data_IF_942859692743
#
_entry.id   IF_942859692743
#
_cell.length_a   1.000
_cell.length_b   1.000
_cell.length_c   1.000
_cell.angle_alpha   90.00
_cell.angle_beta   90.00
_cell.angle_gamma   90.00
#
_symmetry.space_group_name_H-M   'P 1'
#
loop_
_entity.id
_entity.type
_entity.pdbx_description
1 polymer ?
#
# COMPACT_ATOMS: atom_id res chain seq x y z
N UNK A 1 -33.35 10.25 -13.39
CA UNK A 1 -31.68 10.84 -12.81
C UNK A 1 -30.85 10.33 -13.77
N UNK A 2 -29.81 11.42 -13.82
CA UNK A 2 -28.89 11.37 -15.13
C UNK A 2 -27.92 10.58 -14.71
N UNK A 3 -27.52 9.97 -16.26
CA UNK A 3 -25.99 8.96 -16.25
C UNK A 3 -24.89 8.99 -15.28
N UNK A 4 -24.53 10.70 -15.52
CA UNK A 4 -22.92 11.45 -15.45
C UNK A 4 -23.03 11.08 -13.75
N UNK A 5 -23.73 11.35 -12.84
CA UNK A 5 -23.21 10.68 -11.49
C UNK A 5 -23.07 9.46 -11.34
N UNK A 6 -23.90 8.69 -11.94
CA UNK A 6 -23.22 7.22 -11.54
C UNK A 6 -22.17 6.72 -11.86
N UNK A 7 -22.17 7.44 -13.39
CA UNK A 7 -20.53 6.89 -13.71
C UNK A 7 -19.55 7.64 -12.99
N UNK A 8 -19.93 8.51 -12.43
CA UNK A 8 -18.61 9.42 -11.64
C UNK A 8 -18.36 8.56 -10.12
N UNK A 9 -19.49 8.09 -9.94
CA UNK A 9 -19.69 6.86 -8.60
C UNK A 9 -19.03 5.99 -8.84
N UNK A 10 -19.17 5.48 -10.07
CA UNK A 10 -18.34 4.35 -10.49
C UNK A 10 -16.86 4.13 -10.60
N UNK A 11 -16.56 5.64 -10.79
CA UNK A 11 -15.37 5.40 -11.56
C UNK A 11 -15.16 5.10 -12.80
N UNK A 12 -16.02 5.43 -13.32
CA UNK A 12 -16.07 5.27 -15.07
C UNK A 12 -16.34 4.17 -14.85
N UNK A 13 -16.89 3.14 -14.15
CA UNK A 13 -16.82 1.67 -14.63
C UNK A 13 -18.67 1.48 -14.76
N UNK A 14 -18.94 2.29 -14.67
CA UNK A 14 -20.47 2.05 -15.17
C UNK A 14 -21.29 2.67 -16.49
N UNK A 15 -21.24 1.96 -18.16
CA UNK A 15 -21.48 2.43 -18.64
C UNK A 15 -23.17 2.85 -19.08
N UNK A 16 -22.96 3.50 -20.27
CA UNK A 16 -24.42 3.90 -20.85
C UNK A 16 -25.23 2.62 -21.14
N UNK A 17 -24.62 1.50 -21.28
CA UNK A 17 -25.60 -0.04 -21.42
C UNK A 17 -26.43 -0.49 -20.02
N UNK A 18 -25.16 -0.56 -19.21
CA UNK A 18 -25.71 -0.63 -17.83
C UNK A 18 -26.52 -0.23 -17.30
N UNK A 19 -26.55 1.59 -17.58
CA UNK A 19 -27.39 2.92 -17.11
C UNK A 19 -29.34 2.26 -17.73
N UNK A 20 -29.11 1.98 -18.64
CA UNK A 20 -30.58 1.62 -19.54
C UNK A 20 -30.96 0.33 -18.96
N UNK A 21 -29.84 -0.41 -18.88
CA UNK A 21 -30.36 -1.91 -17.80
C UNK A 21 -30.95 -1.60 -16.75
N UNK A 22 -30.49 -0.52 -16.06
CA UNK A 22 -30.65 -0.51 -14.52
C UNK A 22 -32.32 0.05 -14.80
N UNK A 23 -32.35 1.00 -15.44
CA UNK A 23 -33.84 1.51 -16.10
C UNK A 23 -34.78 0.81 -16.25
N UNK A 24 -34.43 -0.41 -17.15
CA UNK A 24 -35.34 -1.50 -17.70
C UNK A 24 -35.84 -2.62 -16.43
N UNK A 25 -34.89 -2.78 -15.47
CA UNK A 25 -34.81 -3.25 -14.39
C UNK A 25 -35.96 -2.71 -13.44
N UNK A 26 -35.78 -1.71 -12.72
CA UNK A 26 -36.56 -0.53 -12.23
C UNK A 26 -37.79 -0.34 -12.43
N UNK A 27 -37.75 -0.67 -13.68
CA UNK A 27 -39.91 -0.31 -14.05
C UNK A 27 -40.01 -1.58 -14.04
N UNK A 28 -39.29 -2.81 -14.61
CA UNK A 28 -40.19 -3.95 -14.37
C UNK A 28 -39.87 -4.99 -13.30
N UNK A 29 -39.55 -3.99 -11.80
CA UNK A 29 -39.13 -4.68 -11.20
C UNK A 29 -40.89 -5.14 -9.97
N UNK A 30 -40.96 -6.62 -9.29
CA UNK A 30 -42.11 -6.51 -9.14
C UNK A 30 -41.62 -6.50 -7.12
N UNK A 31 -40.90 -6.00 -6.80
CA UNK A 31 -40.42 -5.35 -5.66
C UNK A 31 -41.47 -4.33 -4.70
N UNK A 32 -41.94 -4.94 -3.73
CA UNK A 32 -43.02 -3.79 -3.08
C UNK A 32 -42.10 -2.78 -2.44
N UNK A 33 -42.45 -1.20 -2.49
CA UNK A 33 -41.28 -0.26 -2.31
C UNK A 33 -42.21 -0.30 -0.42
N UNK A 34 -41.34 -0.09 0.48
CA UNK A 34 -41.15 -0.26 1.61
C UNK A 34 -40.98 1.09 2.24
N UNK A 35 -41.99 1.98 2.69
CA UNK A 35 -41.14 2.99 2.98
C UNK A 35 -40.17 3.19 4.14
N UNK A 36 -40.20 2.29 5.17
CA UNK A 36 -39.08 1.93 6.40
C UNK A 36 -37.61 1.93 5.48
N UNK A 37 -37.48 0.93 4.98
CA UNK A 37 -36.54 0.28 4.08
C UNK A 37 -35.77 1.92 3.15
N UNK A 38 -36.65 2.44 2.35
CA UNK A 38 -36.37 3.71 1.79
C UNK A 38 -35.64 4.88 2.96
N UNK A 39 -36.21 4.67 4.00
CA UNK A 39 -35.76 5.56 5.01
C UNK A 39 -34.30 5.04 5.74
N UNK A 40 -33.79 3.72 5.91
CA UNK A 40 -33.05 3.16 6.18
C UNK A 40 -31.96 3.32 5.41
N UNK A 41 -31.88 3.12 3.84
CA UNK A 41 -31.17 3.14 2.71
C UNK A 41 -30.76 5.12 2.50
N UNK A 42 -31.75 5.83 2.98
CA UNK A 42 -31.21 7.51 2.97
C UNK A 42 -30.39 7.46 4.20
N UNK A 43 -30.37 7.02 5.49
CA UNK A 43 -29.71 7.57 6.36
C UNK A 43 -28.33 6.59 6.45
N UNK A 44 -27.87 5.21 5.51
CA UNK A 44 -27.13 4.73 5.56
C UNK A 44 -26.44 5.25 4.14
N UNK A 45 -27.00 5.81 3.21
CA UNK A 45 -26.30 6.69 2.41
C UNK A 45 -25.95 8.51 3.22
N UNK A 46 -26.39 8.73 3.83
CA UNK A 46 -26.12 9.99 4.74
C UNK A 46 -24.58 10.07 5.99
N UNK A 47 -24.51 8.69 6.10
CA UNK A 47 -23.70 8.20 6.73
C UNK A 47 -22.36 8.06 6.15
N UNK A 48 -22.57 6.91 5.08
CA UNK A 48 -21.62 6.65 3.81
C UNK A 48 -20.75 8.17 3.87
N UNK A 49 -21.75 9.51 3.41
CA UNK A 49 -21.38 9.97 2.46
C UNK A 49 -20.48 11.07 3.63
N UNK A 50 -21.05 11.70 5.04
CA UNK A 50 -20.57 11.35 6.19
C UNK A 50 -18.81 11.60 6.24
N UNK A 51 -18.98 9.96 6.70
CA UNK A 51 -17.52 9.29 6.68
C UNK A 51 -16.88 9.39 5.49
N UNK A 52 -17.24 9.19 4.04
CA UNK A 52 -16.24 9.73 2.99
C UNK A 52 -15.55 11.10 3.09
N UNK A 53 -15.78 12.25 3.71
CA UNK A 53 -15.94 13.59 3.54
C UNK A 53 -15.01 13.44 4.59
N UNK A 54 -15.08 12.62 5.93
CA UNK A 54 -13.80 12.94 7.15
C UNK A 54 -13.01 12.28 6.67
N UNK A 55 -12.97 11.12 5.89
CA UNK A 55 -11.72 10.22 5.36
C UNK A 55 -10.87 11.67 4.56
N UNK A 56 -11.63 11.99 3.38
CA UNK A 56 -10.94 12.93 2.68
C UNK A 56 -10.08 14.29 3.63
N UNK A 57 -10.60 14.88 4.28
CA UNK A 57 -10.21 15.66 5.38
C UNK A 57 -9.02 15.25 5.70
N UNK A 58 -9.17 13.79 6.56
CA UNK A 58 -7.71 12.90 7.26
C UNK A 58 -6.64 13.17 6.60
N UNK A 59 -6.95 12.28 4.87
CA UNK A 59 -6.38 12.24 3.80
C UNK A 59 -5.12 13.50 3.30
N UNK A 60 -6.14 14.37 3.41
CA UNK A 60 -5.53 16.21 3.50
C UNK A 60 -4.52 16.43 4.58
N UNK A 61 -5.06 16.05 5.94
CA UNK A 61 -4.15 16.66 7.01
C UNK A 61 -2.53 15.68 6.80
N UNK A 62 -3.02 14.55 6.35
CA UNK A 62 -2.06 13.25 6.34
C UNK A 62 -0.86 14.02 5.13
N UNK A 63 -1.25 14.45 4.01
CA UNK A 63 -0.51 14.66 2.76
C UNK A 63 0.04 15.54 3.31
N UNK A 64 -0.38 16.76 3.57
CA UNK A 64 0.11 17.95 4.43
C UNK A 64 1.46 18.02 5.74
N UNK A 65 1.31 17.09 6.45
CA UNK A 65 2.30 16.56 7.42
C UNK A 65 3.41 15.99 6.86
N UNK A 66 3.09 14.73 6.14
CA UNK A 66 4.21 14.24 5.17
C UNK A 66 5.17 15.29 4.12
N UNK A 67 4.01 16.30 3.77
CA UNK A 67 5.11 17.02 2.87
C UNK A 67 6.00 17.95 3.73
N UNK A 68 5.51 18.58 4.77
CA UNK A 68 6.16 19.66 5.87
C UNK A 68 7.57 18.77 6.31
N UNK A 69 7.47 16.69 6.21
CA UNK A 69 8.48 16.42 7.01
C UNK A 69 9.55 16.25 5.78
N UNK A 70 8.96 16.59 4.23
CA UNK A 70 9.87 15.83 3.17
C UNK A 70 10.80 15.06 3.22
N UNK A 71 10.42 13.61 3.68
CA UNK A 71 10.87 12.83 3.49
C UNK A 71 11.28 12.35 2.07
N UNK A 72 13.30 11.97 2.65
CA UNK A 72 13.96 11.82 0.91
C UNK A 72 13.16 10.36 0.29
N UNK A 73 12.68 9.43 1.43
CA UNK A 73 11.79 8.57 0.40
C UNK A 73 10.67 8.41 -0.40
N UNK A 74 10.17 9.55 -0.21
CA UNK A 74 9.44 10.19 -1.66
C UNK A 74 10.29 10.85 -3.06
N UNK A 75 11.05 10.32 -3.14
CA UNK A 75 11.92 10.90 -4.43
C UNK A 75 12.05 9.45 -5.21
N UNK A 76 11.62 8.26 -4.07
CA UNK A 76 12.02 6.66 -4.82
C UNK A 76 10.65 6.46 -5.56
N UNK A 77 10.93 6.58 -7.07
CA UNK A 77 9.65 6.16 -8.02
C UNK A 77 8.35 4.76 -7.89
N UNK A 78 7.21 5.46 -7.27
CA UNK A 78 6.17 4.34 -6.86
C UNK A 78 6.14 4.53 -5.21
N UNK A 79 6.92 5.48 -4.39
CA UNK A 79 6.66 5.58 -3.58
C UNK A 79 5.47 6.90 -3.17
N UNK A 80 4.55 6.75 -3.06
CA UNK A 80 3.18 7.76 -2.65
C UNK A 80 3.18 8.20 -1.21
N UNK A 81 2.44 9.55 -0.93
CA UNK A 81 2.37 10.44 0.49
C UNK A 81 1.30 9.37 1.38
N UNK A 82 0.70 8.50 0.79
CA UNK A 82 0.19 7.61 1.91
C UNK A 82 1.04 6.35 2.40
N UNK A 83 1.76 5.87 1.32
CA UNK A 83 2.71 4.71 1.95
C UNK A 83 3.72 5.35 3.22
N UNK A 84 4.41 6.61 2.54
CA UNK A 84 5.31 7.72 3.23
C UNK A 84 5.19 7.61 5.05
N UNK A 85 3.61 8.23 4.54
CA UNK A 85 3.06 8.30 5.99
C UNK A 85 2.82 7.10 6.94
N UNK A 86 2.82 5.80 5.81
CA UNK A 86 2.50 4.81 6.98
C UNK A 86 4.18 4.10 7.76
N UNK A 87 4.94 4.89 6.89
CA UNK A 87 6.16 3.86 6.97
C UNK A 87 6.51 5.09 7.84
N UNK A 88 6.69 6.20 8.24
CA UNK A 88 7.32 7.11 8.94
C UNK A 88 6.21 7.02 10.29
N UNK A 89 5.09 6.48 10.90
CA UNK A 89 4.04 6.88 11.91
C UNK A 89 4.75 5.09 12.50
N UNK A 90 5.26 3.94 11.79
CA UNK A 90 5.69 3.02 12.17
C UNK A 90 7.03 2.64 12.81
N UNK A 91 7.74 3.43 11.80
CA UNK A 91 8.86 3.57 12.61
C UNK A 91 9.19 5.18 13.39
N UNK A 92 8.71 5.55 13.14
CA UNK A 92 9.19 6.91 14.21
C UNK A 92 10.23 6.97 14.06
N UNK A 93 11.33 7.97 14.69
CA UNK A 93 12.71 7.95 14.71
C UNK A 93 13.52 6.97 13.80
N UNK A 94 13.85 7.56 13.18
CA UNK A 94 15.18 6.29 12.40
C UNK A 94 16.41 6.51 13.00
N UNK A 95 16.65 7.35 13.40
CA UNK A 95 17.89 7.81 14.25
C UNK A 95 18.10 6.71 15.38
N UNK A 96 17.25 5.97 15.86
CA UNK A 96 16.93 5.00 17.09
C UNK A 96 17.79 3.73 16.01
N UNK A 97 17.60 3.01 14.78
CA UNK A 97 18.27 2.20 14.51
C UNK A 97 19.70 2.27 13.92
N UNK A 98 20.54 1.67 14.34
CA UNK A 98 22.12 1.71 14.51
C UNK A 98 22.29 1.29 13.26
N UNK A 99 21.17 0.36 12.08
CA UNK A 99 21.27 -0.20 10.99
C UNK A 99 20.28 -0.63 10.10
N UNK A 100 20.26 -1.07 9.08
CA UNK A 100 19.24 -1.85 8.11
C UNK A 100 18.71 -3.04 8.95
N UNK A 101 19.57 -3.78 9.56
CA UNK A 101 18.93 -4.94 9.49
C UNK A 101 18.55 -4.83 10.94
N UNK A 102 18.50 -3.79 12.11
CA UNK A 102 17.54 -3.33 12.93
C UNK A 102 16.18 -3.07 12.91
N UNK A 103 16.12 -2.45 11.45
CA UNK A 103 14.92 -2.15 10.79
C UNK A 103 14.23 -2.91 10.35
N UNK A 104 14.53 -4.23 9.79
CA UNK A 104 14.45 -5.52 8.93
C UNK A 104 13.53 -6.38 9.95
N UNK A 105 14.19 -6.29 10.95
CA UNK A 105 13.89 -7.26 12.32
C UNK A 105 12.46 -6.41 12.61
N UNK A 106 12.67 -5.13 13.09
CA UNK A 106 11.56 -4.58 13.45
C UNK A 106 10.39 -4.87 12.17
N UNK A 107 10.20 -4.72 11.69
CA UNK A 107 9.65 -4.72 10.07
C UNK A 107 8.61 -6.70 10.28
N UNK A 108 9.54 -7.26 11.07
CA UNK A 108 9.48 -8.51 10.92
C UNK A 108 9.95 -9.42 9.68
N UNK A 109 10.65 -8.88 8.68
CA UNK A 109 10.80 -9.23 7.36
C UNK A 109 12.23 -10.18 7.70
N UNK A 110 12.62 -10.41 8.50
CA UNK A 110 13.83 -11.33 8.34
C UNK A 110 13.60 -12.67 8.32
N UNK A 111 14.42 -13.65 7.88
CA UNK A 111 14.26 -14.97 7.54
C UNK A 111 14.24 -15.89 8.87
N UNK A 112 13.56 -16.32 9.23
CA UNK A 112 13.81 -17.27 10.79
C UNK A 112 15.37 -17.90 10.95
N UNK A 113 16.23 -18.07 11.55
CA UNK A 113 16.88 -19.08 11.37
C UNK A 113 16.69 -19.91 12.60
N UNK A 114 16.78 -21.46 12.13
CA UNK A 114 16.82 -22.60 12.64
C UNK A 114 18.28 -22.93 12.80
N UNK A 115 19.44 -23.12 13.96
CA UNK A 115 20.16 -24.02 14.40
C UNK A 115 20.03 -24.64 14.75
N UNK A 116 20.44 -26.30 14.69
CA UNK A 116 20.42 -27.14 15.50
C UNK A 116 21.92 -28.02 14.69
N UNK A 117 22.38 -28.19 16.64
CA UNK A 117 23.38 -29.11 16.21
C UNK A 117 24.07 -29.41 14.67
N UNK A 118 22.94 -29.55 13.97
CA UNK A 118 23.23 -30.78 12.69
C UNK A 118 23.18 -30.21 11.27
N UNK A 119 21.91 -29.02 11.32
CA UNK A 119 21.59 -28.59 10.78
C UNK A 119 21.08 -26.99 10.64
N UNK A 120 21.59 -26.08 9.60
CA UNK A 120 21.19 -25.11 9.71
C UNK A 120 20.12 -24.85 8.22
N UNK A 121 18.94 -24.58 9.04
CA UNK A 121 18.18 -24.33 7.64
C UNK A 121 17.65 -22.44 7.68
N UNK A 122 17.36 -22.04 6.43
CA UNK A 122 16.71 -20.54 6.23
C UNK A 122 15.12 -21.02 6.92
N UNK A 123 14.31 -20.60 8.01
CA UNK A 123 13.08 -20.84 7.95
C UNK A 123 12.13 -19.58 7.23
N UNK A 124 10.82 -19.99 7.17
CA UNK A 124 9.35 -18.76 6.71
C UNK A 124 10.17 -17.72 7.86
N UNK A 125 9.76 -16.14 6.78
CA UNK A 125 10.13 -15.12 7.64
C UNK A 125 9.24 -14.77 9.17
N UNK A 126 9.92 -14.30 9.69
CA UNK A 126 9.84 -14.19 11.13
C UNK A 126 9.13 -13.23 11.91
N UNK A 127 7.50 -13.12 11.43
CA UNK A 127 6.54 -12.56 11.56
C UNK A 127 6.09 -11.50 12.79
N UNK A 128 7.43 -11.80 13.28
CA UNK A 128 7.32 -10.75 14.88
C UNK A 128 7.24 -9.02 14.70
N UNK A 129 7.41 -8.46 14.21
CA UNK A 129 7.24 -7.12 13.43
C UNK A 129 6.13 -6.29 13.26
N UNK A 130 5.97 -5.22 13.04
CA UNK A 130 4.32 -4.52 13.18
C UNK A 130 3.79 -5.39 11.14
N UNK A 131 2.96 -5.66 11.49
CA UNK A 131 1.82 -6.14 10.30
C UNK A 131 1.71 -4.85 9.39
N UNK A 132 1.23 -3.69 10.18
CA UNK A 132 1.20 -2.59 9.26
C UNK A 132 2.61 -2.12 8.27
N UNK A 133 3.58 -2.22 9.05
CA UNK A 133 4.65 -1.82 8.19
C UNK A 133 5.27 -2.89 7.28
N UNK A 134 5.10 -3.45 7.54
CA UNK A 134 5.23 -4.80 6.42
C UNK A 134 4.06 -5.05 5.16
N UNK A 135 3.07 -4.35 5.81
CA UNK A 135 1.91 -4.80 4.36
C UNK A 135 1.96 -3.36 3.76
N UNK A 136 2.44 -2.68 4.02
CA UNK A 136 3.20 -1.05 3.39
C UNK A 136 4.07 -1.43 2.74
N UNK A 137 5.25 -2.05 2.98
CA UNK A 137 6.49 -2.01 2.38
C UNK A 137 6.18 -3.21 1.14
N UNK A 138 5.29 -4.07 1.36
CA UNK A 138 4.78 -5.18 0.11
C UNK A 138 3.99 -4.28 -0.84
N UNK A 139 3.45 -3.73 -0.35
CA UNK A 139 2.68 -2.77 -1.05
C UNK A 139 3.52 -1.61 -2.26
N UNK A 140 4.64 -1.15 -1.41
CA UNK A 140 5.54 -0.19 -1.78
C UNK A 140 6.26 -1.20 -3.07
N UNK A 141 6.77 -2.20 -2.41
CA UNK A 141 7.61 -2.92 -3.28
C UNK A 141 6.73 -3.46 -4.78
N UNK A 142 5.92 -3.54 -4.37
CA UNK A 142 4.68 -4.05 -5.99
C UNK A 142 4.41 -2.90 -6.88
N UNK A 143 4.65 -1.57 -6.36
CA UNK A 143 4.34 -0.03 -7.00
C UNK A 143 6.22 0.50 -7.84
N UNK A 144 6.66 0.15 -6.53
CA UNK A 144 8.26 0.66 -7.23
C UNK A 144 8.58 -0.71 -8.28
N UNK A 145 8.52 -1.74 -8.25
CA UNK A 145 8.82 -2.89 -9.51
C UNK A 145 8.46 -1.90 -10.84
N UNK A 146 6.92 -1.60 -10.45
CA UNK A 146 6.25 -0.85 -12.14
C UNK A 146 7.07 0.59 -12.40
N UNK A 147 7.48 1.08 -11.34
CA UNK A 147 7.94 2.37 -11.71
C UNK A 147 9.50 2.97 -11.30
N UNK A 148 10.14 1.67 -11.32
CA UNK A 148 11.69 2.12 -10.99
C UNK A 148 11.95 0.40 -12.25
N UNK A 149 13.02 0.83 -12.88
CA UNK A 149 13.86 -0.32 -13.80
C UNK A 149 14.90 -1.00 -13.03
N UNK A 150 15.64 -0.57 -11.93
CA UNK A 150 16.43 -1.14 -11.09
C UNK A 150 15.69 -2.01 -10.07
N UNK A 151 14.83 -1.69 -9.70
CA UNK A 151 14.04 -2.48 -8.67
C UNK A 151 13.43 -3.70 -9.92
N UNK A 152 12.92 -3.32 -10.80
CA UNK A 152 12.25 -4.42 -11.63
C UNK A 152 13.58 -5.26 -11.98
N UNK A 153 13.98 -5.16 -12.82
CA UNK A 153 15.47 -5.83 -12.70
C UNK A 153 15.96 -6.60 -11.56
N UNK A 154 16.00 -6.53 -10.26
CA UNK A 154 15.98 -7.05 -8.97
C UNK A 154 15.25 -8.06 -9.26
N UNK A 155 13.86 -7.40 -9.32
CA UNK A 155 12.95 -8.76 -9.12
C UNK A 155 12.89 -9.83 -10.23
N UNK A 156 12.89 -8.75 -11.37
CA UNK A 156 13.38 -10.37 -12.47
C UNK A 156 14.42 -11.29 -12.28
N UNK A 157 15.74 -10.89 -11.56
CA UNK A 157 16.49 -11.50 -11.56
C UNK A 157 15.97 -12.87 -10.03
N UNK A 158 15.38 -12.13 -8.94
CA UNK A 158 14.79 -13.44 -8.20
C UNK A 158 14.15 -14.44 -9.01
N UNK A 159 12.80 -14.20 -9.28
CA UNK A 159 12.14 -14.62 -10.55
C UNK A 159 12.58 -15.97 -11.20
N UNK A 160 14.23 -15.20 -11.85
CA UNK A 160 14.94 -16.36 -12.58
C UNK A 160 15.71 -17.32 -11.60
N UNK A 161 15.83 -16.93 -10.30
CA UNK A 161 16.25 -17.40 -9.42
C UNK A 161 15.36 -18.83 -9.07
N UNK A 162 14.34 -19.25 -9.81
CA UNK A 162 12.88 -19.55 -9.19
C UNK A 162 12.06 -19.72 -8.27
N UNK A 163 12.46 -18.63 -7.56
CA UNK A 163 11.77 -17.74 -6.55
C UNK A 163 10.32 -17.27 -6.72
N UNK A 164 9.17 -18.16 -5.90
CA UNK A 164 7.48 -18.02 -6.04
C UNK A 164 7.62 -15.92 -6.28
N UNK A 165 6.69 -15.89 -7.11
CA UNK A 165 6.10 -14.44 -7.02
C UNK A 165 6.07 -13.38 -5.58
N UNK A 166 5.34 -14.09 -4.30
CA UNK A 166 5.15 -13.25 -3.22
C UNK A 166 7.37 -13.15 -2.60
N UNK A 167 7.56 -14.52 -2.77
CA UNK A 167 9.28 -14.13 -2.28
C UNK A 167 10.12 -13.42 -2.81
N UNK A 168 10.15 -13.54 -4.21
CA UNK A 168 10.46 -12.18 -4.98
C UNK A 168 10.14 -11.39 -4.59
N UNK A 169 9.18 -10.54 -4.23
CA UNK A 169 8.14 -9.53 -4.10
C UNK A 169 9.24 -8.66 -2.63
N UNK A 170 8.96 -10.13 -1.27
CA UNK A 170 9.66 -10.30 -0.16
C UNK A 170 11.08 -9.82 -0.28
N UNK A 171 11.97 -10.03 -1.28
CA UNK A 171 13.29 -9.54 -1.48
C UNK A 171 13.35 -8.34 -1.97
N UNK A 172 12.56 -7.59 -3.03
CA UNK A 172 12.31 -6.43 -3.21
C UNK A 172 12.00 -5.64 -2.35
N UNK A 173 11.07 -5.72 -1.16
CA UNK A 173 10.58 -4.74 -0.31
C UNK A 173 12.05 -5.06 0.75
N UNK A 174 12.66 -5.74 0.78
CA UNK A 174 13.59 -5.64 2.17
C UNK A 174 14.72 -5.30 1.56
N UNK A 175 14.87 -5.01 0.22
CA UNK A 175 16.18 -4.10 -0.46
C UNK A 175 15.40 -2.63 -0.30
N UNK A 176 14.40 -2.21 -0.76
CA UNK A 176 13.62 -1.37 -1.00
C UNK A 176 13.92 -0.28 0.84
N UNK A 177 13.28 -1.35 1.73
CA UNK A 177 13.48 -1.16 3.19
C UNK A 177 15.04 -0.09 3.32
N UNK A 178 15.82 -0.98 3.23
CA UNK A 178 17.35 -0.91 3.43
C UNK A 178 17.87 0.33 2.85
N UNK A 179 17.67 0.68 1.29
CA UNK A 179 17.15 1.98 0.38
C UNK A 179 16.59 2.91 1.06
N UNK A 180 15.70 2.95 1.80
CA UNK A 180 14.79 4.28 2.64
C UNK A 180 15.72 4.78 3.69
N UNK A 181 15.90 3.62 4.53
CA UNK A 181 16.90 3.68 5.71
C UNK A 181 18.00 4.46 5.00
N UNK A 182 18.77 4.42 4.26
CA UNK A 182 19.96 4.80 3.51
C UNK A 182 19.62 6.80 3.20
N UNK A 183 18.76 6.71 2.69
CA UNK A 183 18.40 8.16 1.67
C UNK A 183 17.87 8.74 3.47
N UNK A 184 16.89 8.53 4.11
CA UNK A 184 16.21 9.39 5.23
C UNK A 184 17.41 9.77 6.38
N UNK A 185 18.45 8.49 6.68
CA UNK A 185 20.07 8.82 7.76
C UNK A 185 20.94 9.66 7.23
N UNK A 186 21.08 9.58 5.61
CA UNK A 186 21.86 10.61 4.90
C UNK A 186 21.33 11.83 4.36
N UNK A 187 19.95 11.68 4.51
CA UNK A 187 19.30 12.73 3.92
C UNK A 187 19.62 13.35 2.46
N UNK A 188 20.10 12.26 1.48
CA UNK A 188 19.71 11.86 -0.08
C UNK A 188 18.42 11.89 -0.66
N UNK A 189 18.71 12.19 -1.85
CA UNK A 189 17.35 11.90 -3.18
C UNK A 189 18.39 10.22 -3.43
N UNK A 190 17.02 9.92 -3.82
CA UNK A 190 16.96 8.57 -4.64
C UNK A 190 18.03 8.57 -5.38
N UNK A 191 18.90 7.32 -5.91
CA UNK A 191 19.87 7.47 -6.55
C UNK A 191 19.69 5.71 -6.75
N UNK A 192 20.04 5.48 -8.35
CA UNK A 192 19.48 3.51 -8.94
C UNK A 192 20.46 2.86 -8.55
N UNK A 193 21.98 3.57 -8.39
CA UNK A 193 23.03 2.93 -7.65
C UNK A 193 23.06 2.40 -6.58
N UNK A 194 22.08 2.77 -5.21
CA UNK A 194 22.15 2.28 -4.29
C UNK A 194 21.37 0.81 -4.27
N UNK A 195 20.31 0.88 -5.68
CA UNK A 195 19.60 -0.25 -5.29
C UNK A 195 20.62 -1.87 -6.00
N UNK A 196 21.93 -1.49 -6.90
CA UNK A 196 23.04 -2.30 -7.02
C UNK A 196 24.10 -3.05 -6.18
#
# INVERSE_FOLDING_TARGET
KSYKPLQRLSRGRFSMVDFVELKTLARNTVGSTCDYLLQEMEITIDIYNQLQSKVEEIELQIHDCVLGLDPSMLTIPGIGVASAAVILSEFGDLSKFNSPSKLLSFAGMEPGYFRSDTSESTGKMVKHGSSHLRYAMMNCAQTVINNEPTFAAYYAKKRAEGKKHRVALTHVAKKLLQVIYTLQTKELSYNPDLVC
#
